data_IF_179806677331
#
_entry.id   IF_179806677331
#
_cell.length_a   1.000
_cell.length_b   1.000
_cell.length_c   1.000
_cell.angle_alpha   90.00
_cell.angle_beta   90.00
_cell.angle_gamma   90.00
#
_symmetry.space_group_name_H-M   'P 1'
#
loop_
_entity.id
_entity.type
_entity.pdbx_description
1 polymer ?
#
# COMPACT_ATOMS: atom_id res chain seq x y z
N UNK A 1 -3.09 -11.25 17.26
CA UNK A 1 -1.72 -11.85 17.44
C UNK A 1 -1.20 -10.39 16.57
N UNK A 2 0.12 -9.62 16.78
CA UNK A 2 0.27 -8.40 16.60
C UNK A 2 1.52 -8.92 15.45
N UNK A 3 0.54 -8.89 13.58
CA UNK A 3 1.77 -9.24 12.95
C UNK A 3 2.32 -7.78 12.56
N UNK A 4 3.99 -8.48 12.67
CA UNK A 4 5.23 -7.39 12.80
C UNK A 4 5.21 -6.86 11.33
N UNK A 5 4.02 -6.01 11.19
CA UNK A 5 4.76 -4.80 9.86
C UNK A 5 6.01 -4.58 9.56
N UNK A 6 7.16 -4.95 10.34
CA UNK A 6 8.40 -4.37 10.55
C UNK A 6 9.71 -4.16 9.83
N UNK A 7 9.38 -5.26 8.41
CA UNK A 7 10.50 -5.43 7.71
C UNK A 7 10.37 -5.14 6.18
N UNK A 8 8.89 -5.36 6.01
CA UNK A 8 8.71 -4.59 4.28
C UNK A 8 8.63 -2.98 4.59
N UNK A 9 8.47 -2.70 5.57
CA UNK A 9 8.23 -1.06 5.41
C UNK A 9 9.44 -0.06 6.16
N UNK A 10 10.52 -1.35 6.46
CA UNK A 10 11.68 -0.75 7.49
C UNK A 10 12.76 -0.29 6.40
N UNK A 11 12.48 -0.74 5.41
CA UNK A 11 13.48 -1.03 3.73
C UNK A 11 13.00 0.26 3.13
N UNK A 12 11.79 0.97 3.56
CA UNK A 12 11.56 1.43 2.43
C UNK A 12 12.16 3.30 2.55
N UNK A 13 12.67 4.04 1.31
CA UNK A 13 14.03 4.68 1.86
C UNK A 13 13.37 6.23 2.05
N UNK A 14 12.14 6.28 2.42
CA UNK A 14 11.23 7.87 2.69
C UNK A 14 10.21 7.35 3.69
N UNK A 15 10.26 7.81 4.84
CA UNK A 15 8.42 7.84 5.23
C UNK A 15 7.92 8.98 4.72
N UNK A 16 6.79 8.09 4.38
CA UNK A 16 5.16 8.83 4.37
C UNK A 16 4.08 8.85 5.25
N UNK A 17 3.43 9.45 5.25
CA UNK A 17 2.46 10.11 6.01
C UNK A 17 1.30 9.02 6.25
N UNK A 18 1.15 8.09 5.60
CA UNK A 18 0.91 6.82 5.12
C UNK A 18 0.95 5.66 6.15
N UNK A 19 2.10 5.97 6.04
CA UNK A 19 3.04 4.77 6.99
C UNK A 19 2.28 3.91 8.39
N UNK A 20 2.47 5.02 9.21
CA UNK A 20 1.86 4.36 10.68
C UNK A 20 0.50 4.03 10.95
N UNK A 21 -0.53 4.27 9.59
CA UNK A 21 -1.41 3.99 9.11
C UNK A 21 -1.74 2.63 8.93
N UNK A 22 -0.92 2.26 7.66
CA UNK A 22 -0.94 0.90 7.22
C UNK A 22 -1.27 -0.40 7.79
N UNK A 23 -0.93 -0.96 8.86
CA UNK A 23 -1.76 -1.94 9.61
C UNK A 23 -3.04 -1.63 9.54
N UNK A 24 -3.79 -0.47 10.43
CA UNK A 24 -5.31 -0.30 10.50
C UNK A 24 -5.79 -0.20 9.59
N UNK A 25 -5.39 0.69 8.06
CA UNK A 25 -6.24 0.62 7.13
C UNK A 25 -6.33 -1.65 6.46
N UNK A 26 -5.15 -1.90 6.72
CA UNK A 26 -5.32 -3.45 6.46
C UNK A 26 -6.48 -4.40 7.44
N UNK A 27 -6.29 -3.76 8.54
CA UNK A 27 -7.36 -4.54 9.26
C UNK A 27 -8.64 -4.02 9.33
N UNK A 28 -9.08 -2.82 9.03
CA UNK A 28 -10.01 -2.44 8.75
C UNK A 28 -10.45 -3.50 7.17
N UNK A 29 -10.19 -3.20 6.06
CA UNK A 29 -10.45 -3.80 5.07
C UNK A 29 -10.84 -5.11 5.36
N UNK A 30 -9.93 -6.10 6.22
CA UNK A 30 -10.29 -6.80 6.47
C UNK A 30 -11.50 -7.42 7.01
N UNK A 31 -12.06 -6.26 8.52
CA UNK A 31 -13.16 -6.51 8.73
C UNK A 31 -14.60 -5.81 8.32
N UNK A 32 -14.08 -4.82 7.43
CA UNK A 32 -15.76 -4.24 7.13
C UNK A 32 -15.48 -4.29 4.90
N UNK A 33 -14.46 -5.22 4.78
CA UNK A 33 -14.36 -5.58 3.32
C UNK A 33 -14.25 -4.21 2.48
N UNK A 34 -14.71 -3.09 2.62
CA UNK A 34 -14.23 -1.80 2.13
C UNK A 34 -13.80 -0.21 2.82
N UNK A 35 -13.30 0.03 2.68
CA UNK A 35 -12.65 1.47 3.30
C UNK A 35 -12.82 3.04 2.17
N UNK A 36 -13.01 3.88 2.70
CA UNK A 36 -12.88 5.14 2.25
C UNK A 36 -11.66 5.72 2.65
N UNK A 37 -10.27 5.95 1.94
CA UNK A 37 -9.29 6.63 2.50
C UNK A 37 -8.94 8.00 1.67
N UNK A 38 -8.85 9.40 2.92
CA UNK A 38 -8.98 10.66 2.46
C UNK A 38 -7.57 10.62 2.95
N UNK A 39 -6.39 11.16 1.78
CA UNK A 39 -5.31 11.62 2.54
C UNK A 39 -4.81 12.80 1.50
N UNK A 40 -3.85 13.78 2.20
CA UNK A 40 -3.61 14.33 1.51
C UNK A 40 -2.40 14.37 0.31
N UNK A 41 -2.72 15.19 -1.12
CA UNK A 41 -1.53 14.64 -2.39
C UNK A 41 -0.32 14.40 -1.68
N UNK A 42 0.75 13.56 -2.38
CA UNK A 42 1.79 13.00 -1.58
C UNK A 42 2.19 12.01 -0.48
N UNK A 43 0.98 11.93 0.11
CA UNK A 43 0.63 10.97 1.61
C UNK A 43 1.49 9.77 1.05
N UNK A 44 1.29 9.19 0.15
CA UNK A 44 1.45 7.62 -0.28
C UNK A 44 0.39 6.41 -0.39
N UNK A 45 -1.11 7.27 -0.49
CA UNK A 45 -2.54 6.25 -0.43
C UNK A 45 -1.75 5.35 -1.96
N UNK A 46 -1.28 6.34 -2.85
CA UNK A 46 -1.61 5.38 -4.84
C UNK A 46 -0.49 4.21 -4.55
N UNK A 47 1.01 4.22 -3.69
CA UNK A 47 1.97 3.57 -3.47
C UNK A 47 2.17 2.54 -2.67
N UNK A 48 2.07 2.79 -0.89
CA UNK A 48 1.65 2.02 0.22
C UNK A 48 0.52 0.87 0.31
N UNK A 49 -0.20 1.50 0.22
CA UNK A 49 -1.45 1.04 0.26
C UNK A 49 -1.58 -0.30 -0.13
N UNK A 50 -1.63 -0.44 -1.78
CA UNK A 50 -1.76 -1.32 -2.31
C UNK A 50 -0.52 -2.45 -2.06
N UNK A 51 0.87 -2.00 -2.11
CA UNK A 51 1.75 -2.67 -1.49
C UNK A 51 1.76 -3.51 0.12
N UNK A 52 1.18 -2.85 0.71
CA UNK A 52 0.29 -3.48 2.50
C UNK A 52 -0.88 -4.14 2.19
N UNK A 53 -1.39 -4.23 1.05
CA UNK A 53 -2.64 -5.12 0.65
C UNK A 53 -2.17 -6.30 -0.13
N UNK A 54 -1.12 -6.34 -0.55
CA UNK A 54 -0.12 -7.47 -1.56
C UNK A 54 0.22 -8.58 -0.60
N UNK A 55 1.03 -7.68 0.81
CA UNK A 55 1.43 -8.61 1.93
C UNK A 55 0.30 -9.12 2.99
N UNK A 56 -0.84 -8.70 2.72
CA UNK A 56 -1.94 -8.91 3.86
C UNK A 56 -2.59 -10.25 3.50
N UNK A 57 -2.24 -11.22 4.75
CA UNK A 57 -2.21 -12.55 4.56
C UNK A 57 -3.82 -13.06 3.77
N UNK A 58 -4.65 -12.26 4.66
CA UNK A 58 -6.47 -12.93 3.72
C UNK A 58 -6.37 -12.70 2.43
N UNK A 59 -5.67 -11.59 2.01
CA UNK A 59 -5.70 -12.16 0.63
C UNK A 59 -5.01 -13.42 -0.09
N UNK A 60 -4.49 -14.14 0.68
CA UNK A 60 -3.26 -15.39 0.47
C UNK A 60 -2.73 -15.71 -1.27
N UNK A 61 -2.05 -14.61 -1.34
CA UNK A 61 -1.23 -14.43 -2.52
C UNK A 61 -2.06 -13.33 -3.58
N UNK A 62 -3.54 -13.11 -3.52
CA UNK A 62 -4.54 -12.68 -4.41
C UNK A 62 -3.80 -11.58 -5.21
N UNK A 63 -4.37 -11.18 -6.29
CA UNK A 63 -3.43 -9.93 -7.33
C UNK A 63 -4.36 -8.52 -6.33
N UNK A 64 -3.93 -7.66 -5.79
CA UNK A 64 -4.45 -6.10 -6.15
C UNK A 64 -4.38 -5.38 -7.17
N UNK A 65 -5.63 -5.13 -7.53
CA UNK A 65 -5.86 -4.52 -8.89
C UNK A 65 -5.98 -3.37 -8.14
N UNK A 66 -5.50 -2.05 -9.02
CA UNK A 66 -5.58 -0.47 -8.83
C UNK A 66 -6.22 0.21 -9.98
N UNK A 67 -6.68 0.78 -9.72
CA UNK A 67 -7.44 1.31 -10.61
C UNK A 67 -7.26 3.25 -10.65
N UNK A 68 -6.72 4.15 -11.71
CA UNK A 68 -6.40 5.10 -11.81
C UNK A 68 -6.96 5.56 -13.29
N UNK A 69 -7.15 7.11 -13.00
CA UNK A 69 -7.80 7.51 -14.28
C UNK A 69 -7.17 7.84 -15.08
N UNK A 70 -5.75 8.29 -14.90
CA UNK A 70 -5.03 8.65 -16.09
C UNK A 70 -3.48 7.87 -16.20
N UNK A 71 -3.55 7.49 -16.92
CA UNK A 71 -2.89 6.16 -17.51
C UNK A 71 -0.93 6.14 -17.07
N UNK A 72 -0.94 8.00 -17.12
CA UNK A 72 0.69 8.60 -16.68
C UNK A 72 0.32 8.48 -14.92
N UNK A 73 -0.30 8.70 -14.51
CA UNK A 73 -0.37 8.72 -12.88
C UNK A 73 -0.43 6.75 -12.49
N UNK A 74 -1.32 5.96 -13.23
CA UNK A 74 -1.11 4.56 -13.37
C UNK A 74 0.26 4.19 -13.35
N UNK A 75 1.12 4.21 -14.40
CA UNK A 75 2.70 4.10 -14.80
C UNK A 75 3.41 4.75 -13.84
N UNK A 76 3.40 5.94 -13.45
CA UNK A 76 4.31 6.38 -12.32
C UNK A 76 4.05 6.06 -11.02
N UNK A 77 3.12 5.61 -10.44
CA UNK A 77 2.55 4.62 -9.10
C UNK A 77 3.09 3.15 -9.24
N UNK A 78 3.20 2.87 -10.51
CA UNK A 78 3.70 1.24 -10.65
C UNK A 78 5.17 1.50 -10.45
N UNK A 79 5.96 2.24 -11.69
CA UNK A 79 7.32 2.69 -11.27
C UNK A 79 7.47 2.54 -9.87
N UNK A 80 7.27 3.79 -9.36
CA UNK A 80 7.46 4.44 -7.94
C UNK A 80 7.51 2.75 -6.68
N UNK A 81 6.65 2.35 -6.82
CA UNK A 81 6.01 0.70 -6.34
C UNK A 81 7.12 -0.36 -6.78
N UNK A 82 7.59 -0.25 -8.01
CA UNK A 82 8.90 -1.07 -8.19
C UNK A 82 9.86 -0.89 -7.63
N UNK A 83 10.16 0.62 -8.28
CA UNK A 83 11.22 1.26 -6.77
C UNK A 83 11.81 1.24 -5.43
N UNK A 84 10.32 1.09 -5.30
CA UNK A 84 10.65 1.05 -3.67
C UNK A 84 10.37 -0.70 -2.98
N UNK A 85 10.58 -1.46 -3.81
CA UNK A 85 10.74 -2.66 -3.67
C UNK A 85 12.14 -3.41 -4.07
N UNK A 86 12.86 -2.54 -5.05
CA UNK A 86 13.65 -3.10 -5.73
C UNK A 86 13.82 -3.45 -6.92
N UNK A 87 12.44 -3.56 -7.46
CA UNK A 87 12.36 -4.46 -8.76
C UNK A 87 12.42 -3.64 -10.24
N UNK A 88 12.36 -3.75 -10.45
CA UNK A 88 12.73 -2.88 -12.26
C UNK A 88 10.90 -3.02 -13.12
#
# INVERSE_FOLDING_TARGET
QLFRWGSAFAALRRALPIDPLLPEIVDRLFERRAAVLQAPPGAGKTTRVPLALAEAPWLAGRKVVVLEPRRLAATGAARRMAQELGQK
#
